data_IF_774306350808
#
_entry.id   IF_774306350808
#
_cell.length_a   1.000
_cell.length_b   1.000
_cell.length_c   1.000
_cell.angle_alpha   90.00
_cell.angle_beta   90.00
_cell.angle_gamma   90.00
#
_symmetry.space_group_name_H-M   'P 1'
#
loop_
_entity.id
_entity.type
_entity.pdbx_description
1 polymer ?
#
# COMPACT_ATOMS: atom_id res chain seq x y z
N UNK A 1 12.89 2.99 -10.65
CA UNK A 1 11.62 2.78 -11.96
C UNK A 1 10.32 2.86 -10.67
N UNK A 2 9.65 3.70 -11.17
CA UNK A 2 8.44 4.57 -10.92
C UNK A 2 7.26 3.15 -10.33
N UNK A 3 6.57 3.53 -9.56
CA UNK A 3 5.05 2.98 -9.33
C UNK A 3 4.57 2.75 -10.00
N UNK A 4 3.69 1.89 -10.07
CA UNK A 4 2.37 1.90 -11.24
C UNK A 4 1.15 1.14 -10.98
N UNK A 5 0.06 1.85 -11.27
CA UNK A 5 -1.24 0.92 -10.88
C UNK A 5 -1.07 -0.69 -11.62
N UNK A 6 -0.42 -0.55 -12.72
CA UNK A 6 -0.62 -1.57 -13.60
C UNK A 6 0.94 -3.04 -12.83
N UNK A 7 1.96 -2.43 -11.97
CA UNK A 7 2.42 -3.45 -11.50
C UNK A 7 2.40 -3.50 -9.82
N UNK A 8 1.18 -2.44 -9.11
CA UNK A 8 0.49 -3.15 -8.27
C UNK A 8 -0.32 -4.14 -8.54
N UNK A 9 -1.26 -3.87 -9.68
CA UNK A 9 -2.46 -5.36 -9.96
C UNK A 9 -1.39 -6.85 -10.42
N UNK A 10 -0.32 -6.44 -11.06
CA UNK A 10 0.36 -7.40 -11.15
C UNK A 10 0.64 -8.34 -10.14
N UNK A 11 1.49 -7.76 -9.04
CA UNK A 11 1.62 -8.34 -7.54
C UNK A 11 -0.11 -8.80 -6.92
N UNK A 12 -0.64 -8.06 -6.72
CA UNK A 12 -2.28 -8.78 -6.66
C UNK A 12 -2.38 -9.96 -7.05
N UNK A 13 -2.15 -10.05 -8.22
CA UNK A 13 -2.58 -10.99 -8.78
C UNK A 13 -1.85 -12.29 -8.56
N UNK A 14 -0.42 -12.22 -7.89
CA UNK A 14 0.55 -13.08 -7.53
C UNK A 14 0.07 -13.84 -6.44
N UNK A 15 -0.79 -12.95 -5.77
CA UNK A 15 -1.09 -13.01 -4.35
C UNK A 15 -0.11 -13.40 -3.39
N UNK A 16 0.96 -13.24 -3.17
CA UNK A 16 1.80 -13.30 -2.08
C UNK A 16 0.93 -13.21 -0.86
N UNK A 17 1.00 -14.24 -0.17
CA UNK A 17 0.42 -14.41 1.27
C UNK A 17 1.10 -15.07 2.00
N UNK A 18 0.42 -15.17 3.34
CA UNK A 18 0.98 -15.63 4.67
C UNK A 18 0.34 -17.54 4.66
N UNK A 19 0.66 -18.36 4.41
CA UNK A 19 -0.13 -19.70 4.38
C UNK A 19 -1.16 -19.42 5.09
N UNK A 20 -2.87 -19.82 4.85
CA UNK A 20 -3.49 -19.88 5.55
C UNK A 20 -4.46 -18.86 5.41
N UNK A 21 -3.79 -17.71 5.29
CA UNK A 21 -4.50 -16.40 5.11
C UNK A 21 -4.47 -15.59 3.89
N UNK A 22 -5.10 -16.14 2.69
CA UNK A 22 -4.71 -15.66 1.45
C UNK A 22 -5.19 -14.36 1.14
N UNK A 23 -6.21 -13.87 2.11
CA UNK A 23 -7.18 -12.42 1.84
C UNK A 23 -5.88 -11.09 2.31
N UNK A 24 -4.32 -11.78 2.62
CA UNK A 24 -4.12 -10.98 3.12
C UNK A 24 -2.38 -11.17 1.93
N UNK A 25 -2.65 -9.88 1.76
CA UNK A 25 -1.19 -9.55 0.45
C UNK A 25 -0.60 -8.55 0.42
N UNK A 26 0.80 -8.92 0.70
CA UNK A 26 1.97 -7.68 0.90
C UNK A 26 2.61 -7.47 -0.71
N UNK A 27 2.63 -5.95 -0.56
CA UNK A 27 2.59 -5.47 -1.66
C UNK A 27 4.42 -4.42 -1.55
N UNK A 28 5.17 -4.69 -2.33
CA UNK A 28 6.46 -3.71 -2.07
C UNK A 28 7.12 -3.52 -3.65
N UNK A 29 6.84 -2.39 -3.95
CA UNK A 29 7.05 -1.70 -5.46
C UNK A 29 8.48 -1.08 -5.51
N UNK A 30 9.02 -0.80 -4.63
CA UNK A 30 10.42 -0.01 -4.54
C UNK A 30 11.32 -0.53 -3.40
N UNK A 31 12.48 -0.86 -3.91
CA UNK A 31 13.71 -1.67 -3.17
C UNK A 31 14.89 -0.23 -2.38
N UNK A 32 15.07 1.26 -3.55
CA UNK A 32 16.26 2.10 -2.78
C UNK A 32 15.27 3.54 -3.48
N UNK A 33 14.88 4.03 -1.77
CA UNK A 33 14.17 5.20 -1.54
C UNK A 33 15.27 6.45 -1.25
N UNK A 34 17.12 6.00 -1.59
CA UNK A 34 17.64 6.83 -0.72
C UNK A 34 19.30 6.28 -1.85
N UNK A 35 18.82 6.88 -3.00
CA UNK A 35 20.06 7.33 -3.98
C UNK A 35 19.31 8.94 -4.76
N UNK A 36 20.31 9.69 -4.74
CA UNK A 36 20.06 10.94 -5.13
C UNK A 36 19.17 11.02 -6.29
N UNK A 37 19.81 10.06 -7.72
CA UNK A 37 18.91 10.08 -8.68
C UNK A 37 17.51 9.58 -8.71
N UNK A 38 16.97 9.10 -7.36
CA UNK A 38 15.87 8.76 -7.38
C UNK A 38 14.24 9.50 -6.27
N UNK A 39 15.28 10.58 -5.80
CA UNK A 39 14.46 11.21 -5.40
C UNK A 39 13.15 12.01 -5.70
N UNK A 40 13.48 12.66 -7.07
CA UNK A 40 12.36 12.83 -7.74
C UNK A 40 11.62 11.97 -8.33
N UNK A 41 11.49 10.49 -8.34
CA UNK A 41 10.94 9.60 -8.63
C UNK A 41 10.16 9.61 -7.42
N UNK A 42 10.33 9.64 -5.97
CA UNK A 42 10.08 9.03 -5.14
C UNK A 42 8.67 10.16 -4.28
N UNK A 43 9.98 11.40 -4.46
CA UNK A 43 8.92 12.72 -3.41
C UNK A 43 8.30 13.34 -5.00
N UNK A 44 8.24 13.19 -6.23
CA UNK A 44 7.71 14.38 -7.18
C UNK A 44 6.47 13.71 -7.53
N UNK A 45 6.08 14.29 -9.16
CA UNK A 45 4.87 13.82 -9.87
C UNK A 45 4.46 12.07 -9.62
N UNK A 46 5.60 11.32 -10.37
CA UNK A 46 5.58 9.64 -10.58
C UNK A 46 4.59 9.13 -8.96
N UNK A 47 5.22 9.57 -7.79
CA UNK A 47 4.32 9.07 -6.36
C UNK A 47 3.09 9.86 -6.27
N UNK A 48 3.05 10.33 -6.35
CA UNK A 48 1.48 11.27 -6.64
C UNK A 48 0.82 10.87 -7.31
N UNK A 49 1.11 10.47 -8.63
CA UNK A 49 0.09 9.88 -9.98
C UNK A 49 -0.16 8.75 -9.18
N UNK A 50 1.11 7.83 -9.00
CA UNK A 50 0.98 6.37 -8.86
C UNK A 50 -0.12 6.14 -7.30
N UNK A 51 -0.52 7.37 -6.21
CA UNK A 51 -0.95 7.44 -4.87
C UNK A 51 -2.36 8.00 -5.58
N UNK A 52 -3.03 8.90 -6.37
CA UNK A 52 -3.89 9.14 -6.81
C UNK A 52 -4.59 8.07 -7.62
N UNK A 53 -4.01 7.64 -8.72
CA UNK A 53 -4.40 6.54 -9.44
C UNK A 53 -4.94 4.94 -8.48
N UNK A 54 -3.58 4.51 -7.46
CA UNK A 54 -4.43 3.84 -6.24
C UNK A 54 -5.44 4.11 -5.14
N UNK A 55 -5.79 5.37 -4.78
CA UNK A 55 -6.99 6.10 -4.56
C UNK A 55 -8.43 5.53 -5.11
N UNK A 56 -8.04 5.80 -6.71
CA UNK A 56 -9.13 5.42 -7.51
C UNK A 56 -8.92 4.28 -7.44
N UNK A 57 -8.04 3.46 -7.64
CA UNK A 57 -8.92 2.21 -7.34
C UNK A 57 -8.97 1.20 -6.46
N UNK A 58 -8.79 1.97 -4.89
CA UNK A 58 -9.51 1.22 -3.76
C UNK A 58 -10.92 1.94 -3.83
N UNK A 59 -11.23 3.25 -4.29
CA UNK A 59 -12.78 3.91 -4.50
C UNK A 59 -13.59 2.46 -5.19
N UNK A 60 -13.16 1.98 -6.29
CA UNK A 60 -13.64 0.86 -7.15
C UNK A 60 -13.57 -0.41 -6.26
N UNK A 61 -12.94 -0.86 -6.00
CA UNK A 61 -12.58 -2.11 -5.13
C UNK A 61 -13.32 -2.34 -3.64
N UNK A 62 -14.22 -1.35 -3.35
CA UNK A 62 -14.85 -1.42 -1.69
C UNK A 62 -14.33 -2.77 -0.54
N UNK A 63 -14.54 -3.65 -1.49
CA UNK A 63 -14.29 -4.93 -0.50
C UNK A 63 -12.49 -5.30 -0.41
N UNK A 64 -11.50 -4.34 -0.69
CA UNK A 64 -10.03 -4.60 -0.68
C UNK A 64 -9.63 -2.81 0.24
N UNK A 65 -9.11 -3.30 1.59
CA UNK A 65 -8.63 -2.44 2.13
C UNK A 65 -6.92 -2.54 2.15
N UNK A 66 -6.45 -1.56 2.14
CA UNK A 66 -5.04 -1.42 1.69
C UNK A 66 -4.64 -0.09 2.50
N UNK A 67 -3.49 -0.71 3.46
CA UNK A 67 -2.90 0.34 4.33
C UNK A 67 -0.81 0.70 4.08
N UNK A 68 -0.61 1.65 4.52
CA UNK A 68 1.04 1.91 4.17
C UNK A 68 1.41 1.43 5.33
N UNK A 69 2.13 0.58 5.91
CA UNK A 69 2.57 -0.03 6.53
C UNK A 69 4.52 -0.25 6.28
N UNK A 70 4.78 0.61 7.81
CA UNK A 70 6.06 0.78 8.43
C UNK A 70 6.89 -1.34 7.83
N UNK A 71 8.28 -1.31 7.11
CA UNK A 71 8.21 -2.71 6.87
C UNK A 71 9.03 -3.75 8.59
N UNK A 72 8.61 -2.73 10.01
CA UNK A 72 8.15 -3.63 11.10
C UNK A 72 7.01 -3.75 11.75
N UNK A 73 5.82 -3.32 11.10
CA UNK A 73 4.57 -3.59 10.84
C UNK A 73 4.12 -5.06 9.89
N UNK A 74 4.78 -4.38 8.91
CA UNK A 74 4.85 -5.58 7.66
C UNK A 74 4.75 -7.14 8.58
N UNK A 75 6.28 -6.96 9.21
CA UNK A 75 6.72 -7.98 10.06
C UNK A 75 5.83 -8.68 11.12
N UNK A 76 5.34 -7.75 11.91
CA UNK A 76 3.89 -7.91 12.73
C UNK A 76 2.91 -8.48 12.67
N UNK A 77 2.58 -7.81 11.16
CA UNK A 77 1.42 -8.67 10.36
C UNK A 77 1.58 -9.63 9.89
N UNK A 78 2.52 -10.19 9.18
CA UNK A 78 3.38 -11.30 8.80
C UNK A 78 3.00 -12.63 10.40
N UNK A 79 3.46 -12.02 11.37
CA UNK A 79 3.33 -12.98 12.50
C UNK A 79 1.87 -13.47 12.92
N UNK A 80 1.02 -12.02 12.64
CA UNK A 80 -0.52 -12.24 13.21
C UNK A 80 -1.12 -13.04 12.38
N UNK A 81 -0.83 -13.19 10.90
CA UNK A 81 -1.53 -13.54 10.06
C UNK A 81 -1.33 -15.48 10.50
N UNK A 82 0.39 -15.59 10.44
CA UNK A 82 0.99 -17.06 11.16
C UNK A 82 0.04 -17.54 12.16
N UNK A 83 -0.24 -16.78 13.61
CA UNK A 83 -1.27 -17.14 14.52
C UNK A 83 -2.76 -16.94 14.57
N UNK A 84 -3.16 -16.57 13.10
CA UNK A 84 -4.71 -16.45 12.72
C UNK A 84 -5.17 -15.00 13.72
N UNK A 85 -4.38 -13.98 13.79
CA UNK A 85 -4.51 -13.29 14.08
C UNK A 85 -5.70 -11.93 13.30
N UNK A 86 -5.70 -10.51 13.84
CA UNK A 86 -6.10 -9.17 13.13
C UNK A 86 -5.64 -8.37 12.46
N UNK A 87 -5.88 -7.69 11.69
CA UNK A 87 -4.98 -6.12 11.43
C UNK A 87 -5.03 -5.09 12.37
N UNK A 88 -5.87 -5.59 13.43
CA UNK A 88 -5.94 -4.35 14.33
C UNK A 88 -5.27 -4.62 15.52
N UNK A 89 -4.43 -5.80 15.59
CA UNK A 89 -3.70 -5.92 16.90
C UNK A 89 -2.58 -5.53 16.59
N UNK A 90 -2.07 -5.02 15.29
CA UNK A 90 -0.64 -4.38 15.01
C UNK A 90 -0.95 -2.77 14.33
N UNK A 91 -2.20 -2.29 13.75
CA UNK A 91 -2.37 -1.25 13.46
C UNK A 91 -3.47 -0.40 14.53
N UNK A 92 -4.25 -1.24 15.15
CA UNK A 92 -4.99 -0.50 16.06
C UNK A 92 -6.42 -0.40 15.40
N UNK A 93 -7.56 -0.59 16.10
CA UNK A 93 -8.68 -0.22 15.66
C UNK A 93 -9.00 0.89 15.04
N UNK A 94 -8.08 1.83 14.95
CA UNK A 94 -8.32 2.78 14.21
C UNK A 94 -7.17 3.16 12.77
N UNK A 95 -6.57 1.70 12.23
CA UNK A 95 -5.76 2.01 11.77
C UNK A 95 -6.76 2.42 10.08
N UNK A 96 -7.57 2.25 10.10
CA UNK A 96 -8.15 3.11 8.70
C UNK A 96 -6.28 4.25 8.87
N UNK A 97 -5.76 4.01 7.94
CA UNK A 97 -4.66 4.65 7.51
C UNK A 97 -5.38 5.51 6.13
N UNK A 98 -5.85 6.88 6.65
CA UNK A 98 -6.11 7.98 5.66
C UNK A 98 -5.80 7.58 4.31
N UNK A 99 -7.17 7.28 3.78
CA UNK A 99 -7.26 7.34 2.34
C UNK A 99 -7.10 8.74 1.89
N UNK A 100 -5.91 8.24 0.67
CA UNK A 100 -5.25 9.38 0.00
C UNK A 100 -5.88 10.86 0.09
N UNK A 101 -5.55 11.60 0.70
CA UNK A 101 -6.29 13.01 0.83
C UNK A 101 -6.87 13.57 -0.68
N UNK A 102 -8.15 13.79 -0.94
CA UNK A 102 -9.19 14.71 -1.80
C UNK A 102 -8.24 15.24 -2.22
N UNK A 103 -7.82 15.22 -3.75
CA UNK A 103 -7.30 15.93 -4.81
C UNK A 103 -7.79 17.34 -4.04
N UNK A 104 -6.79 18.30 -3.27
CA UNK A 104 -7.44 19.89 -3.33
C UNK A 104 -7.69 20.28 -4.73
N UNK A 105 -9.20 20.91 -4.87
CA UNK A 105 -9.16 21.97 -5.74
C UNK A 105 -8.85 23.07 -5.52
N UNK A 106 -8.00 23.34 -6.75
CA UNK A 106 -7.07 24.54 -7.09
C UNK A 106 -8.62 25.20 -7.08
N UNK A 107 -8.51 26.46 -6.32
CA UNK A 107 -9.23 27.67 -6.55
C UNK A 107 -9.04 28.51 -8.20
N UNK A 108 -10.06 28.21 -8.54
CA UNK A 108 -10.36 29.11 -9.99
C UNK A 108 -9.48 30.25 -10.16
#
# INVERSE_FOLDING_TARGET
RPPTLLRFESWLKTGVHVAGRPNWVFVKLHTHGCKDSNIDMLLGAPMQDFHSALAGWGRSNPRCRYHYVTAWEMARLVHEAERNGTVDNVLGSQASIRTAPEPATLPS
#
